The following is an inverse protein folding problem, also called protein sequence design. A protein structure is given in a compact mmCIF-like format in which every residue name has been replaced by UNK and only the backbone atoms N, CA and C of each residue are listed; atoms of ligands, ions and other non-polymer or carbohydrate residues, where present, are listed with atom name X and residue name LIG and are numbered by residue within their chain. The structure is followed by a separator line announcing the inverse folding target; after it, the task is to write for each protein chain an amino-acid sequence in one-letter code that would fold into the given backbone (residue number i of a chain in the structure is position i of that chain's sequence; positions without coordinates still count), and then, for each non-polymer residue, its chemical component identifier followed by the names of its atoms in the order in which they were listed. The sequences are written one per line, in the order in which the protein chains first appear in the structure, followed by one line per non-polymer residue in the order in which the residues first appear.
data_IF_538788074739
#
_entry.id   IF_538788074739
#
_cell.length_a   1.000
_cell.length_b   1.000
_cell.length_c   1.000
_cell.angle_alpha   90.00
_cell.angle_beta   90.00
_cell.angle_gamma   90.00
#
_symmetry.space_group_name_H-M   'P 1'
#
loop_
_entity.id
_entity.type
_entity.pdbx_description
1 polymer ?
#
# COMPACT_ATOMS: atom_id res chain seq x y z
N UNK A 1 -2.62 -23.39 -28.29
CA UNK A 1 -2.12 -23.64 -29.18
C UNK A 1 -1.69 -22.27 -30.29
N UNK A 2 -1.72 -21.31 -30.65
CA UNK A 2 -0.94 -20.21 -31.60
C UNK A 2 0.64 -20.05 -30.46
N UNK A 3 0.62 -20.08 -29.30
CA UNK A 3 1.90 -19.90 -28.35
C UNK A 3 2.61 -20.46 -28.43
N UNK A 4 2.26 -22.18 -28.48
CA UNK A 4 3.37 -23.31 -28.84
C UNK A 4 3.61 -23.79 -29.89
N UNK A 5 3.03 -23.50 -31.17
CA UNK A 5 2.86 -23.94 -32.29
C UNK A 5 3.79 -22.95 -33.39
N UNK A 6 4.03 -21.52 -32.93
CA UNK A 6 4.09 -20.25 -34.04
C UNK A 6 5.02 -19.41 -33.15
N UNK A 7 4.63 -19.00 -31.87
CA UNK A 7 5.29 -18.54 -31.10
C UNK A 7 6.66 -18.40 -30.33
N UNK A 8 6.70 -19.45 -30.03
CA UNK A 8 7.97 -19.81 -29.39
C UNK A 8 8.76 -20.34 -29.95
N UNK A 9 8.31 -21.48 -31.45
CA UNK A 9 9.42 -21.39 -32.45
C UNK A 9 10.18 -20.24 -32.82
N UNK A 10 9.34 -19.34 -33.67
CA UNK A 10 9.46 -18.30 -33.89
C UNK A 10 10.73 -17.54 -33.04
N UNK A 11 10.35 -17.41 -31.73
CA UNK A 11 11.69 -16.51 -30.69
C UNK A 11 12.62 -17.45 -30.68
N UNK A 12 12.62 -18.88 -30.55
CA UNK A 12 13.71 -20.23 -30.91
C UNK A 12 14.71 -19.38 -31.66
N UNK A 13 14.32 -19.43 -33.13
CA UNK A 13 15.25 -19.16 -34.42
C UNK A 13 15.67 -17.59 -34.01
N UNK A 14 15.08 -17.07 -33.62
CA UNK A 14 15.68 -15.40 -33.30
C UNK A 14 16.96 -15.34 -32.59
N UNK A 15 16.56 -16.21 -31.22
CA UNK A 15 17.37 -16.67 -30.02
C UNK A 15 19.01 -16.89 -31.34
N UNK A 16 18.61 -18.10 -31.71
CA UNK A 16 19.60 -18.72 -32.73
C UNK A 16 20.62 -17.64 -33.87
N UNK A 17 19.61 -16.60 -34.41
CA UNK A 17 20.03 -15.52 -34.96
C UNK A 17 20.98 -14.96 -34.52
N UNK A 18 20.67 -14.50 -33.02
CA UNK A 18 20.99 -13.69 -32.37
C UNK A 18 22.54 -14.01 -32.04
N UNK A 19 21.88 -15.34 -31.41
CA UNK A 19 23.84 -15.99 -30.86
C UNK A 19 25.03 -16.06 -32.08
N UNK A 20 24.41 -16.43 -32.94
CA UNK A 20 25.62 -16.33 -34.28
C UNK A 20 26.30 -14.82 -34.56
N UNK A 21 24.66 -14.02 -34.43
CA UNK A 21 24.99 -12.28 -34.69
C UNK A 21 26.46 -11.84 -33.36
N UNK A 22 26.32 -12.70 -32.43
CA UNK A 22 26.91 -12.02 -31.33
C UNK A 22 28.96 -12.52 -30.63
N UNK A 23 28.39 -13.90 -32.03
CA UNK A 23 29.56 -14.83 -32.04
C UNK A 23 29.56 -15.62 -30.65
N UNK A 24 28.55 -15.95 -29.94
CA UNK A 24 28.20 -16.48 -28.72
C UNK A 24 28.47 -17.91 -28.63
N UNK A 25 29.48 -18.56 -27.96
CA UNK A 25 29.54 -19.92 -28.11
C UNK A 25 28.82 -21.05 -27.79
N UNK A 26 27.58 -20.59 -27.07
CA UNK A 26 26.43 -21.52 -27.43
C UNK A 26 25.10 -20.62 -26.85
N UNK A 27 24.01 -21.17 -27.67
CA UNK A 27 21.91 -20.82 -27.44
C UNK A 27 21.88 -20.98 -26.14
N UNK A 28 21.51 -20.54 -25.18
CA UNK A 28 21.04 -20.82 -23.53
C UNK A 28 19.74 -20.19 -23.73
N UNK A 29 19.17 -19.34 -24.27
CA UNK A 29 18.67 -18.51 -23.83
C UNK A 29 17.25 -19.20 -24.18
N UNK A 30 16.08 -18.99 -23.27
CA UNK A 30 14.70 -20.14 -23.67
C UNK A 30 13.50 -18.89 -23.09
N UNK A 31 12.89 -18.73 -23.95
CA UNK A 31 11.23 -18.31 -23.64
C UNK A 31 10.05 -19.05 -23.54
N UNK A 32 9.46 -19.33 -22.50
CA UNK A 32 8.16 -20.06 -22.39
C UNK A 32 7.17 -19.12 -22.11
N UNK A 33 5.67 -19.71 -22.65
CA UNK A 33 4.51 -18.81 -21.85
C UNK A 33 4.76 -18.90 -20.83
N UNK A 34 4.45 -18.52 -19.47
CA UNK A 34 4.11 -18.35 -18.44
C UNK A 34 2.87 -18.47 -18.10
N UNK A 35 1.91 -17.70 -18.81
CA UNK A 35 0.46 -17.16 -18.63
C UNK A 35 -0.27 -17.12 -19.53
N UNK A 36 -1.38 -17.24 -19.95
CA UNK A 36 -2.60 -16.73 -20.61
C UNK A 36 -3.41 -16.05 -19.66
N UNK A 37 -3.87 -14.70 -19.93
CA UNK A 37 -4.84 -13.78 -19.20
C UNK A 37 -6.11 -13.08 -20.27
N UNK A 38 -7.25 -13.60 -19.05
CA UNK A 38 -8.42 -12.67 -20.08
C UNK A 38 -8.39 -11.26 -20.25
N UNK A 39 -7.71 -10.20 -18.93
CA UNK A 39 -7.37 -9.49 -18.95
C UNK A 39 -6.30 -8.77 -18.31
N UNK A 40 -5.62 -7.68 -18.11
CA UNK A 40 -4.32 -7.38 -17.06
C UNK A 40 -4.25 -5.87 -17.54
N UNK A 41 -4.01 -5.07 -16.08
CA UNK A 41 -3.72 -3.85 -16.30
C UNK A 41 -2.26 -3.89 -15.95
N UNK A 42 -1.84 -2.85 -16.54
CA UNK A 42 -0.60 -2.13 -16.05
C UNK A 42 -0.32 -1.06 -15.85
N UNK A 43 0.63 -0.36 -14.49
CA UNK A 43 0.31 0.68 -13.91
C UNK A 43 1.58 1.62 -14.26
N UNK A 44 2.98 0.94 -14.14
CA UNK A 44 3.88 0.92 -13.94
C UNK A 44 5.05 -0.58 -14.21
N UNK A 45 6.23 -0.54 -14.68
CA UNK A 45 6.89 -1.39 -14.65
C UNK A 45 6.88 -1.87 -13.60
N UNK A 46 7.13 -3.38 -13.51
CA UNK A 46 6.68 -4.14 -12.29
C UNK A 46 5.25 -4.04 -11.40
N UNK A 47 4.66 -3.26 -11.68
CA UNK A 47 3.41 -3.24 -11.46
C UNK A 47 2.03 -3.72 -12.50
N UNK A 48 1.76 -4.80 -12.17
CA UNK A 48 0.30 -5.12 -12.79
C UNK A 48 -0.15 -6.20 -11.94
N UNK A 49 -1.62 -6.66 -12.51
CA UNK A 49 -2.75 -7.07 -12.35
C UNK A 49 -3.53 -7.78 -13.79
N UNK A 50 -3.29 -9.46 -13.44
CA UNK A 50 -4.02 -10.10 -14.02
C UNK A 50 -5.00 -10.86 -13.94
N UNK A 51 -5.96 -11.24 -14.70
CA UNK A 51 -6.87 -12.17 -14.48
C UNK A 51 -6.31 -13.45 -15.29
N UNK A 52 -5.59 -14.88 -14.30
CA UNK A 52 -5.04 -16.07 -15.14
C UNK A 52 -6.41 -16.85 -15.38
N UNK A 53 -6.07 -16.94 -16.60
CA UNK A 53 -6.74 -18.04 -17.47
C UNK A 53 -5.86 -19.60 -17.21
N UNK A 54 -5.07 -19.65 -17.60
CA UNK A 54 -3.84 -20.84 -17.59
C UNK A 54 -2.53 -20.57 -17.28
N UNK A 55 -2.10 -21.20 -16.43
CA UNK A 55 -0.55 -21.01 -16.23
C UNK A 55 0.61 -21.56 -16.81
N UNK A 56 1.36 -21.55 -16.52
CA UNK A 56 2.81 -22.38 -17.18
C UNK A 56 2.32 -24.13 -17.51
N UNK A 57 1.78 -24.57 -16.68
CA UNK A 57 1.59 -25.93 -17.06
C UNK A 57 0.57 -26.28 -18.18
N UNK A 58 -0.04 -25.27 -18.68
CA UNK A 58 -0.90 -25.35 -19.17
C UNK A 58 -2.07 -25.76 -19.68
N UNK A 59 -2.83 -25.73 -18.23
CA UNK A 59 -4.06 -26.47 -17.71
C UNK A 59 -4.84 -24.80 -17.45
N UNK A 60 -6.51 -24.91 -18.28
CA UNK A 60 -7.11 -24.21 -18.05
C UNK A 60 -8.22 -23.92 -16.81
N UNK A 61 -7.94 -22.74 -15.92
CA UNK A 61 -8.69 -22.89 -14.77
C UNK A 61 -10.31 -22.66 -15.03
N UNK A 62 -11.10 -23.49 -14.05
CA UNK A 62 -12.37 -23.06 -14.37
C UNK A 62 -12.70 -21.58 -14.20
N UNK A 63 -12.36 -21.18 -13.04
CA UNK A 63 -12.59 -19.31 -12.57
C UNK A 63 -10.75 -18.84 -12.68
N UNK A 64 -11.13 -17.57 -13.29
CA UNK A 64 -9.49 -16.54 -13.47
C UNK A 64 -9.08 -17.26 -11.98
N UNK A 65 -7.47 -16.47 -11.90
CA UNK A 65 -7.16 -16.51 -11.04
C UNK A 65 -6.44 -15.09 -10.84
N UNK A 66 -6.60 -14.07 -10.14
CA UNK A 66 -5.85 -12.68 -9.32
C UNK A 66 -4.74 -12.55 -9.64
N UNK A 67 -3.95 -12.55 -10.29
CA UNK A 67 -2.25 -12.57 -10.17
C UNK A 67 -2.01 -10.91 -9.89
N UNK A 68 -1.29 -10.24 -8.69
CA UNK A 68 -1.11 -8.87 -8.11
C UNK A 68 0.32 -8.64 -8.22
N UNK A 69 0.90 -7.96 -8.74
CA UNK A 69 2.40 -7.83 -8.76
C UNK A 69 2.92 -6.18 -8.87
N UNK A 70 3.89 -6.05 -7.42
CA UNK A 70 4.26 -4.84 -7.00
C UNK A 70 3.23 -3.33 -6.38
N UNK A 71 2.62 -3.85 -6.68
CA UNK A 71 0.66 -3.52 -5.76
C UNK A 71 1.27 -3.20 -4.25
N UNK A 72 0.50 -2.32 -3.41
CA UNK A 72 0.61 -2.20 -1.98
C UNK A 72 -0.29 -3.45 -1.27
N UNK A 73 -1.11 -4.02 -2.17
CA UNK A 73 -1.81 -5.38 -1.32
C UNK A 73 -0.77 -6.64 -1.01
N UNK A 74 0.43 -6.40 -1.47
CA UNK A 74 1.27 -7.26 -1.03
C UNK A 74 2.00 -6.88 -0.14
N UNK A 75 2.29 -5.43 0.22
CA UNK A 75 3.38 -4.64 1.11
C UNK A 75 2.86 -5.05 2.53
N UNK A 76 4.22 -5.65 3.37
CA UNK A 76 4.07 -5.54 4.91
C UNK A 76 3.77 -4.12 5.52
N UNK A 77 4.30 -3.40 4.92
CA UNK A 77 4.06 -1.75 5.74
C UNK A 77 2.99 -1.12 5.20
N UNK A 78 1.73 -1.82 4.60
CA UNK A 78 0.03 -1.67 4.56
C UNK A 78 -0.65 -2.06 5.56
N UNK A 79 -1.40 -1.81 5.93
CA UNK A 79 -2.30 -2.49 6.85
C UNK A 79 -3.33 -3.60 6.88
N UNK A 80 -3.09 -4.79 7.38
CA UNK A 80 -3.91 -5.76 6.75
C UNK A 80 -5.26 -5.77 5.99
N UNK A 81 -6.14 -5.14 7.02
CA UNK A 81 -7.28 -4.44 6.37
C UNK A 81 -7.40 -3.47 5.00
N UNK A 82 -6.32 -2.74 5.10
CA UNK A 82 -6.52 -2.34 3.37
C UNK A 82 -5.67 -3.01 2.74
N UNK A 83 -5.08 -3.74 2.78
CA UNK A 83 -4.61 -4.62 1.70
C UNK A 83 -5.30 -5.95 1.38
N UNK A 84 -6.32 -6.35 2.03
CA UNK A 84 -7.61 -6.75 2.03
C UNK A 84 -8.88 -6.25 1.11
N UNK A 85 -8.90 -4.86 1.51
CA UNK A 85 -9.83 -4.00 0.29
C UNK A 85 -8.99 -3.86 -0.71
N UNK A 86 -7.72 -3.27 -0.77
CA UNK A 86 -7.17 -3.31 -2.03
C UNK A 86 -7.66 -4.43 -2.81
N UNK A 87 -7.27 -5.72 -2.50
CA UNK A 87 -7.18 -6.76 -3.90
C UNK A 87 -9.10 -6.76 -3.67
N UNK A 88 -10.15 -6.69 -2.83
CA UNK A 88 -11.35 -6.49 -3.39
C UNK A 88 -11.30 -5.36 -4.24
N UNK A 89 -10.76 -4.81 -4.24
CA UNK A 89 -11.10 -3.03 -5.51
C UNK A 89 -10.63 -3.62 -6.86
N UNK A 90 -9.39 -4.42 -6.77
CA UNK A 90 -8.94 -4.45 -7.57
C UNK A 90 -9.59 -5.79 -8.67
N UNK A 91 -10.03 -6.59 -7.82
CA UNK A 91 -11.36 -7.87 -8.14
C UNK A 91 -12.51 -7.00 -8.69
N UNK A 92 -13.16 -6.33 -7.82
CA UNK A 92 -14.48 -5.47 -8.61
C UNK A 92 -13.80 -4.93 -10.07
N UNK A 93 -12.88 -4.36 -10.05
CA UNK A 93 -12.00 -3.44 -11.34
C UNK A 93 -11.74 -4.70 -12.12
N UNK A 94 -11.49 -5.65 -12.09
CA UNK A 94 -11.19 -6.86 -13.05
C UNK A 94 -12.62 -7.29 -13.69
N UNK A 95 -13.35 -7.64 -12.90
CA UNK A 95 -15.05 -7.94 -13.09
C UNK A 95 -16.33 -7.62 -13.37
N UNK A 96 -16.33 -6.40 -12.27
CA UNK A 96 -17.73 -5.37 -12.31
C UNK A 96 -17.71 -4.07 -13.03
N UNK A 97 -16.90 -3.76 -12.87
CA UNK A 97 -16.65 -2.12 -13.52
C UNK A 97 -16.81 -1.30 -12.45
N UNK A 98 -16.50 0.14 -12.67
CA UNK A 98 -16.42 1.80 -11.83
C UNK A 98 -17.69 1.73 -11.11
N UNK A 99 -18.79 1.24 -11.28
CA UNK A 99 -20.06 1.58 -10.19
C UNK A 99 -19.69 1.03 -9.20
N UNK A 100 -19.11 -0.25 -9.40
CA UNK A 100 -19.44 -1.50 -8.06
C UNK A 100 -17.78 -1.09 -7.13
N UNK A 101 -16.77 -0.28 -7.69
CA UNK A 101 -15.98 0.20 -7.17
C UNK A 101 -15.95 1.14 -6.48
N UNK A 102 -16.93 1.99 -7.07
CA UNK A 102 -17.41 3.37 -6.36
C UNK A 102 -18.12 3.40 -4.82
N UNK A 103 -19.07 2.20 -5.24
CA UNK A 103 -20.03 1.56 -3.72
C UNK A 103 -19.23 1.10 -2.71
N UNK A 104 -18.04 0.05 -3.08
CA UNK A 104 -16.98 -0.84 -2.76
C UNK A 104 -16.39 0.38 -1.68
N UNK A 105 -15.39 1.60 -2.58
CA UNK A 105 -14.81 2.73 -1.44
C UNK A 105 -15.78 2.86 -0.46
N UNK A 106 -16.99 3.57 -0.67
CA UNK A 106 -17.49 4.36 0.35
C UNK A 106 -18.05 3.17 1.02
N UNK A 107 -18.75 2.03 1.27
CA UNK A 107 -18.83 0.58 2.42
C UNK A 107 -17.27 0.56 2.95
N UNK A 108 -16.10 0.40 2.12
CA UNK A 108 -15.17 0.56 3.34
C UNK A 108 -14.65 1.72 3.83
N UNK A 109 -15.26 3.30 3.08
CA UNK A 109 -14.47 3.76 4.10
C UNK A 109 -15.09 3.98 5.70
N UNK A 110 -16.48 3.67 6.03
CA UNK A 110 -17.59 3.22 6.78
C UNK A 110 -16.74 2.14 7.50
N UNK A 111 -16.57 1.04 6.94
CA UNK A 111 -15.84 0.03 7.70
C UNK A 111 -14.32 0.22 8.51
N UNK A 112 -13.63 0.91 7.94
CA UNK A 112 -12.31 2.07 7.93
C UNK A 112 -12.54 2.74 9.37
N UNK A 113 -13.18 3.96 9.27
CA UNK A 113 -13.64 4.39 10.14
C UNK A 113 -14.35 3.49 11.80
N UNK A 114 -14.89 2.64 11.49
CA UNK A 114 -15.23 2.16 13.24
C UNK A 114 -14.59 1.10 12.69
N UNK A 115 -13.30 1.07 12.30
CA UNK A 115 -12.18 -0.51 12.93
C UNK A 115 -11.28 0.46 14.00
N UNK A 116 -10.64 -0.54 14.67
CA UNK A 116 -9.56 0.08 15.48
C UNK A 116 -8.44 0.58 14.77
N UNK A 117 -8.08 1.84 15.66
CA UNK A 117 -6.90 2.43 15.64
C UNK A 117 -5.56 1.31 15.09
N UNK A 118 -5.34 0.31 15.35
CA UNK A 118 -4.03 -0.73 15.98
C UNK A 118 -4.35 -1.28 14.28
N UNK A 119 -5.76 -1.62 13.68
CA UNK A 119 -5.48 -2.36 12.62
C UNK A 119 -5.97 -1.11 11.36
N UNK A 120 -5.64 0.47 11.42
CA UNK A 120 -6.08 1.08 10.44
C UNK A 120 -3.93 1.72 10.43
N UNK A 121 -3.71 1.44 11.64
CA UNK A 121 -2.01 2.21 11.84
C UNK A 121 -0.79 1.26 10.74
N UNK A 122 -0.55 2.03 9.79
CA UNK A 122 0.95 1.73 9.49
C UNK A 122 2.09 1.07 10.15
N UNK A 123 2.13 0.15 9.82
CA UNK A 123 3.06 -0.86 9.87
C UNK A 123 4.52 -0.66 10.10
N UNK A 124 5.74 -0.48 10.51
CA UNK A 124 6.84 -0.33 10.02
C UNK A 124 7.89 -0.47 11.03
N UNK A 125 9.30 -0.99 10.38
CA UNK A 125 10.16 -0.83 11.42
C UNK A 125 10.82 0.65 11.58
N UNK A 126 11.85 0.88 12.73
CA UNK A 126 12.41 1.74 12.88
C UNK A 126 13.55 2.16 12.96
N UNK A 127 14.77 2.80 12.16
CA UNK A 127 15.63 2.72 12.00
C UNK A 127 16.53 3.84 11.77
N UNK A 128 17.69 4.27 12.77
CA UNK A 128 18.14 5.91 12.56
C UNK A 128 17.83 6.62 13.95
N UNK A 129 17.26 5.95 15.05
CA UNK A 129 17.06 7.46 16.13
C UNK A 129 17.57 8.09 16.70
N UNK A 130 18.49 7.29 16.76
CA UNK A 130 19.78 8.21 17.72
C UNK A 130 20.43 9.15 16.33
N UNK A 131 20.49 9.00 15.18
CA UNK A 131 20.96 10.02 13.90
C UNK A 131 19.94 11.05 13.78
N UNK A 132 18.78 11.11 14.05
CA UNK A 132 17.89 11.52 13.81
C UNK A 132 17.11 12.20 15.48
N UNK A 133 17.10 12.08 16.63
CA UNK A 133 17.10 12.45 18.24
C UNK A 133 18.14 13.93 17.96
N UNK A 134 17.41 14.59 18.93
CA UNK A 134 17.69 16.06 19.13
C UNK A 134 17.56 16.51 20.21
N UNK A 135 18.29 17.07 21.48
CA UNK A 135 18.34 17.82 22.32
C UNK A 135 17.10 18.71 22.89
N UNK A 136 17.03 19.58 21.89
CA UNK A 136 16.40 20.93 21.54
C UNK A 136 15.31 20.53 21.28
N UNK A 137 14.60 20.12 20.15
CA UNK A 137 14.11 20.16 19.53
C UNK A 137 13.19 18.30 19.17
N UNK A 138 13.44 17.34 20.12
CA UNK A 138 13.00 16.03 20.26
C UNK A 138 13.41 15.65 18.97
N UNK A 139 13.54 15.86 17.66
CA UNK A 139 13.92 15.07 16.19
C UNK A 139 14.46 16.44 15.22
N UNK A 140 15.05 15.95 14.65
CA UNK A 140 16.02 17.05 13.60
C UNK A 140 15.05 16.87 12.67
N UNK A 141 15.25 18.49 11.53
CA UNK A 141 14.62 18.50 10.36
C UNK A 141 14.86 17.00 9.40
N UNK A 142 13.75 16.48 8.71
CA UNK A 142 13.99 15.85 7.47
C UNK A 142 13.97 13.94 8.08
N UNK A 143 13.20 14.26 9.49
CA UNK A 143 13.25 13.09 10.37
C UNK A 143 12.41 11.96 9.64
N UNK A 144 12.60 10.58 9.04
CA UNK A 144 11.53 9.84 8.51
C UNK A 144 10.31 9.72 9.25
N UNK A 145 8.80 9.68 9.03
CA UNK A 145 7.56 9.82 9.86
C UNK A 145 7.70 8.95 10.73
N UNK A 146 7.77 7.81 10.71
CA UNK A 146 7.80 6.28 11.56
C UNK A 146 8.56 7.12 12.60
N UNK A 147 10.18 7.75 12.46
CA UNK A 147 11.03 7.51 13.47
C UNK A 147 10.73 9.09 14.02
N UNK A 148 9.61 9.87 13.72
CA UNK A 148 9.72 11.03 14.32
C UNK A 148 8.47 10.51 14.97
N UNK A 149 7.38 9.58 14.76
CA UNK A 149 6.28 9.29 15.77
C UNK A 149 6.91 8.57 16.78
N UNK A 150 8.01 7.96 16.42
CA UNK A 150 8.47 7.02 17.64
C UNK A 150 9.26 8.33 18.79
N UNK A 151 10.25 8.99 18.25
CA UNK A 151 10.82 10.07 18.88
C UNK A 151 9.80 10.62 19.88
N UNK A 152 8.97 11.53 19.52
CA UNK A 152 7.54 12.17 20.26
C UNK A 152 6.80 11.16 21.33
N UNK A 153 6.49 9.88 20.99
CA UNK A 153 6.17 8.71 21.56
C UNK A 153 6.93 8.80 22.96
N UNK A 154 8.25 8.30 22.72
CA UNK A 154 9.17 8.54 23.80
C UNK A 154 8.85 9.90 24.86
N UNK A 155 9.56 10.53 23.84
CA UNK A 155 8.84 12.23 24.25
C UNK A 155 7.98 12.46 25.41
N UNK A 156 6.71 12.11 25.19
CA UNK A 156 5.43 12.01 25.64
C UNK A 156 5.64 11.42 27.01
N UNK A 157 6.01 9.66 26.36
CA UNK A 157 5.96 8.87 27.65
C UNK A 157 6.78 9.52 28.91
N UNK A 158 7.88 9.94 28.29
CA UNK A 158 9.07 10.49 30.03
C UNK A 158 8.78 11.79 30.45
N UNK A 159 8.30 12.61 29.29
CA UNK A 159 7.79 14.15 30.07
C UNK A 159 6.74 13.96 30.87
N UNK A 160 5.68 12.64 31.16
CA UNK A 160 4.27 12.86 31.31
C UNK A 160 4.54 10.96 32.94
N UNK A 161 5.86 10.96 32.98
CA UNK A 161 6.23 10.35 34.46
C UNK A 161 5.85 8.38 33.79
N UNK A 162 5.46 8.27 31.90
CA UNK A 162 4.74 7.01 32.09
C UNK A 162 6.22 5.91 31.44
N UNK A 163 7.15 6.39 31.43
CA UNK A 163 8.57 5.54 30.81
C UNK A 163 8.63 4.13 31.50
N UNK A 164 7.96 4.54 32.84
CA UNK A 164 8.00 3.06 33.80
C UNK A 164 6.86 2.34 33.77
N UNK A 165 6.01 2.40 33.01
CA UNK A 165 4.66 1.84 32.69
C UNK A 165 4.41 1.35 31.57
N UNK A 166 5.29 1.84 30.56
CA UNK A 166 5.00 2.00 28.82
C UNK A 166 6.78 1.54 28.61
N UNK A 167 7.15 0.33 27.78
CA UNK A 167 7.92 0.69 27.32
C UNK A 167 8.46 1.65 26.21
N UNK A 168 9.41 2.16 26.24
CA UNK A 168 10.04 3.10 25.23
C UNK A 168 10.10 2.26 23.98
N UNK A 169 10.28 2.82 22.62
CA UNK A 169 10.09 2.43 21.39
C UNK A 169 11.97 2.48 21.28
N UNK A 170 12.55 1.82 20.96
CA UNK A 170 14.35 1.45 19.79
C UNK A 170 14.26 1.68 18.54
N UNK A 171 15.55 1.17 18.82
CA UNK A 171 16.29 1.26 17.47
C UNK A 171 16.06 -0.49 16.79
N UNK A 172 15.49 -0.75 15.49
CA UNK A 172 14.78 -1.94 15.20
C UNK A 172 13.50 -2.59 15.64
N UNK A 173 12.94 -1.51 16.79
CA UNK A 173 11.43 -2.02 16.91
C UNK A 173 9.89 -1.65 15.78
N UNK A 174 9.58 -3.17 15.99
CA UNK A 174 8.56 -2.91 14.94
C UNK A 174 7.46 -2.43 15.32
N UNK A 175 6.86 -1.02 14.83
CA UNK A 175 6.14 0.05 15.88
C UNK A 175 4.44 -0.02 14.24
N UNK A 176 3.71 0.59 14.75
CA UNK A 176 2.59 1.17 13.88
C UNK A 176 2.67 2.96 14.28
N UNK A 177 1.84 3.62 13.24
CA UNK A 177 1.79 5.34 13.21
C UNK A 177 0.67 5.14 12.56
N UNK A 178 0.08 6.21 12.94
CA UNK A 178 -0.81 6.95 12.61
C UNK A 178 -1.07 8.24 12.54
N UNK A 179 -1.35 9.28 11.30
CA UNK A 179 -1.45 10.35 11.47
C UNK A 179 -2.25 10.81 12.32
N UNK A 180 -2.16 12.40 13.23
CA UNK A 180 -3.10 12.84 13.97
C UNK A 180 -3.97 14.31 13.22
N UNK A 181 -4.86 14.61 13.90
CA UNK A 181 -5.49 16.24 13.40
C UNK A 181 -4.45 17.24 14.17
N UNK A 182 -4.31 18.29 14.15
CA UNK A 182 -4.04 19.73 14.61
C UNK A 182 -5.49 20.61 14.75
N UNK A 183 -5.48 21.09 16.14
CA UNK A 183 -4.93 20.97 17.07
C UNK A 183 -4.39 19.84 18.19
N UNK A 184 -3.46 19.57 18.41
CA UNK A 184 -3.04 18.17 19.37
C UNK A 184 -2.78 18.30 20.44
N UNK A 185 -2.60 17.32 21.93
CA UNK A 185 -1.60 17.60 22.61
C UNK A 185 -0.20 17.26 22.74
N UNK A 186 0.35 17.04 21.35
CA UNK A 186 1.68 16.60 21.18
C UNK A 186 2.28 18.13 20.36
N UNK A 187 1.39 18.88 19.88
CA UNK A 187 1.57 20.36 19.42
C UNK A 187 2.14 21.40 20.03
N UNK A 188 2.66 21.10 21.62
CA UNK A 188 3.08 21.76 22.19
C UNK A 188 4.57 21.64 22.20
N UNK A 189 5.24 20.38 21.62
CA UNK A 189 6.31 20.09 21.27
C UNK A 189 7.49 20.82 20.59
N UNK A 190 6.69 20.97 19.23
CA UNK A 190 7.60 22.00 18.10
C UNK A 190 6.43 22.32 17.41
N UNK A 191 5.17 22.60 17.25
CA UNK A 191 4.43 22.88 16.71
C UNK A 191 3.65 22.64 16.01
N UNK A 192 3.48 21.72 14.89
CA UNK A 192 3.02 21.00 14.28
C UNK A 192 3.53 19.62 14.28
N UNK A 193 2.44 18.96 15.10
CA UNK A 193 2.58 17.90 15.18
C UNK A 193 1.17 16.60 14.79
N UNK A 194 2.07 15.91 13.60
CA UNK A 194 0.94 15.40 12.57
C UNK A 194 1.32 13.55 12.91
N UNK A 195 1.78 12.85 13.85
CA UNK A 195 1.92 11.77 13.74
C UNK A 195 2.07 11.37 15.24
N UNK A 196 2.11 9.96 15.21
CA UNK A 196 2.27 9.17 16.72
C UNK A 196 2.57 8.04 15.84
N UNK A 197 3.32 7.72 16.59
CA UNK A 197 3.96 5.52 16.53
C UNK A 197 3.69 5.10 18.21
N UNK A 198 3.30 4.10 17.83
CA UNK A 198 3.16 2.89 19.18
C UNK A 198 3.71 1.40 19.17
N UNK A 199 3.86 1.15 19.76
CA UNK A 199 4.13 -0.35 19.96
C UNK A 199 2.97 -1.44 19.62
N UNK A 200 2.34 -2.06 19.78
CA UNK A 200 1.11 -2.85 20.25
C UNK A 200 -0.51 -1.78 20.11
N UNK A 201 -0.50 -0.51 21.19
CA UNK A 201 -1.29 -0.05 21.47
C UNK A 201 -0.86 1.71 21.79
N UNK A 202 -1.97 2.62 21.66
CA UNK A 202 -1.76 3.71 22.14
C UNK A 202 -2.04 4.05 23.47
N UNK A 203 -1.43 4.63 24.52
CA UNK A 203 -1.61 4.27 25.83
C UNK A 203 -3.08 5.29 26.40
N UNK A 204 -3.99 4.84 26.78
CA UNK A 204 -5.30 5.36 26.44
C UNK A 204 -5.29 6.89 27.55
N UNK A 205 -4.29 6.54 28.82
CA UNK A 205 -3.89 7.86 29.27
C UNK A 205 -3.17 9.22 28.40
N UNK A 206 -2.32 9.17 27.48
CA UNK A 206 -2.26 9.82 26.85
C UNK A 206 -3.79 10.71 25.57
N UNK A 207 -4.61 9.68 25.90
CA UNK A 207 -6.22 10.34 25.41
C UNK A 207 -5.80 10.74 23.53
N UNK A 208 -5.33 10.31 22.64
CA UNK A 208 -4.78 10.54 21.33
C UNK A 208 -6.01 10.06 20.52
N UNK A 209 -6.13 8.83 21.09
CA UNK A 209 -7.56 8.29 19.76
C UNK A 209 -8.09 9.00 19.09
N UNK A 210 -9.06 10.28 20.06
CA UNK A 210 -9.86 11.27 19.31
C UNK A 210 -9.49 12.12 18.75
N UNK A 211 -7.53 12.14 18.19
CA UNK A 211 -6.98 13.06 17.76
C UNK A 211 -6.46 11.98 16.32
N UNK A 212 -6.89 11.11 16.36
CA UNK A 212 -6.28 10.13 15.39
C UNK A 212 -7.02 10.75 13.53
N UNK A 213 -6.13 11.05 12.75
CA UNK A 213 -7.20 11.39 11.72
C UNK A 213 -7.61 10.50 10.29
N UNK A 214 -8.73 9.89 10.73
CA UNK A 214 -8.94 8.71 9.88
C UNK A 214 -9.29 8.84 8.71
N UNK A 215 -9.44 10.31 8.49
CA UNK A 215 -9.63 10.52 6.77
C UNK A 215 -8.44 10.59 6.23
N UNK A 216 -7.51 11.32 6.47
CA UNK A 216 -5.59 11.41 6.02
C UNK A 216 -5.14 9.82 6.30
N UNK A 217 -5.24 9.24 6.59
CA UNK A 217 -5.20 8.20 7.28
C UNK A 217 -5.52 7.32 6.15
N UNK A 218 -7.00 7.12 5.95
CA UNK A 218 -7.80 6.46 4.59
C UNK A 218 -7.16 7.23 3.48
N UNK A 219 -6.98 8.26 3.11
CA UNK A 219 -6.24 9.24 1.90
C UNK A 219 -5.13 7.88 1.56
N UNK A 220 -4.58 7.96 2.85
CA UNK A 220 -2.66 7.61 2.33
C UNK A 220 -2.40 6.23 2.34
N UNK A 221 -3.71 5.43 2.84
CA UNK A 221 -3.61 3.90 2.73
C UNK A 221 -3.91 3.12 1.86
N UNK A 222 -5.35 3.94 1.26
CA UNK A 222 -6.32 3.15 -0.04
C UNK A 222 -6.46 3.90 -0.60
N UNK A 223 -6.81 4.96 -0.49
CA UNK A 223 -7.28 6.47 -1.88
C UNK A 223 -6.15 6.36 -2.77
N UNK A 224 -5.03 6.90 -2.26
CA UNK A 224 -3.98 6.89 -3.04
C UNK A 224 -3.44 5.57 -3.91
N UNK A 225 -3.34 4.61 -3.22
CA UNK A 225 -2.97 3.73 -3.98
C UNK A 225 -4.04 3.02 -4.95
N UNK A 226 -5.18 3.22 -4.65
CA UNK A 226 -6.57 2.87 -5.59
C UNK A 226 -6.40 3.68 -6.97
N UNK A 227 -6.40 5.17 -6.50
CA UNK A 227 -6.11 5.96 -7.65
C UNK A 227 -5.13 5.65 -8.56
N UNK A 228 -3.91 5.57 -8.38
CA UNK A 228 -2.84 5.13 -9.15
C UNK A 228 -3.16 4.28 -9.78
N UNK A 229 -4.45 3.34 -9.60
CA UNK A 229 -4.85 1.75 -10.48
C UNK A 229 -6.14 2.66 -11.32
N UNK A 230 -6.93 3.39 -10.60
CA UNK A 230 -7.68 4.31 -11.68
C UNK A 230 -7.82 4.81 -12.46
N UNK A 231 -6.90 5.37 -12.08
CA UNK A 231 -6.35 6.64 -13.47
C UNK A 231 -5.51 6.35 -14.48
N UNK A 232 -5.20 5.04 -14.40
CA UNK A 232 -5.01 4.04 -15.88
C UNK A 232 -5.67 3.65 -16.57
N UNK A 233 -7.35 3.77 -16.25
CA UNK A 233 -8.26 3.25 -16.61
C UNK A 233 -9.17 4.22 -17.40
N UNK A 234 -8.72 5.76 -16.40
CA UNK A 234 -10.00 7.03 -16.26
C UNK A 234 -10.65 6.94 -16.00
N UNK A 235 -10.98 6.15 -14.42
CA UNK A 235 -11.85 5.98 -13.79
C UNK A 235 -11.67 6.86 -12.39
N UNK A 236 -13.05 7.10 -12.13
CA UNK A 236 -13.15 8.26 -10.66
C UNK A 236 -13.47 7.34 -9.58
N UNK A 237 -13.05 7.98 -8.20
CA UNK A 237 -13.80 7.13 -7.22
C UNK A 237 -14.56 7.87 -6.41
N UNK A 238 -15.18 9.10 -7.27
CA UNK A 238 -16.33 10.30 -6.60
C UNK A 238 -17.19 9.90 -7.63
N UNK A 239 -18.85 10.33 -7.10
CA UNK A 239 -19.65 10.46 -8.39
C UNK A 239 -19.09 11.74 -9.18
N UNK A 240 -19.01 11.97 -10.22
CA UNK A 240 -19.46 13.36 -11.20
C UNK A 240 -20.55 13.42 -11.02
N UNK A 241 -21.24 14.60 -10.73
CA UNK A 241 -22.14 15.26 -10.74
C UNK A 241 -22.52 15.23 -12.20
N UNK A 242 -23.82 14.95 -12.58
CA UNK A 242 -24.19 14.58 -13.84
C UNK A 242 -24.80 16.25 -13.81
N UNK A 243 -25.22 16.54 -15.03
CA UNK A 243 -26.53 17.63 -15.86
C UNK A 243 -27.49 17.80 -15.43
N UNK A 244 -28.23 16.46 -14.59
CA UNK A 244 -29.28 16.32 -14.41
C UNK A 244 -29.50 16.38 -12.38
N UNK A 245 -28.46 16.80 -12.29
CA UNK A 245 -28.27 16.77 -10.34
C UNK A 245 -27.52 18.01 -10.00
N UNK A 246 -27.92 19.21 -11.10
CA UNK A 246 -28.29 20.36 -11.55
C UNK A 246 -29.69 20.86 -10.94
N UNK A 247 -30.32 20.13 -11.96
CA UNK A 247 -31.82 20.62 -12.00
C UNK A 247 -32.75 19.97 -11.22
N UNK A 248 -32.73 18.81 -9.92
CA UNK A 248 -33.36 18.89 -8.60
C UNK A 248 -33.43 20.38 -7.82
#
# INVERSE_FOLDING_TARGET
KLCKDKIEPFIASRYEELAKRVNAYAQKMRMKRESICSKGIWTAKKRYMLNVMMGEDGVLLKEPELKIMGIETARSSTPQIVRQALKTAIGLIMNKGEGAVREFVQTFYNEFNAAPIEEIAFPRYVTGMDKYSCKTQVYKKSTPIAVKGSLLFNHFLTKNGMDKKYRLIGEADKIKFVYLKEPNPLSHVSGKEQVISFGNQIPKELHLDKYVNRDLQFEKSFKEPLKTILDVLQWSMETQPTLEDFFV
#
